data_IF_186802006039
#
_entry.id   IF_186802006039
#
_cell.length_a   1.000
_cell.length_b   1.000
_cell.length_c   1.000
_cell.angle_alpha   90.00
_cell.angle_beta   90.00
_cell.angle_gamma   90.00
#
_symmetry.space_group_name_H-M   'P 1'
#
loop_
_entity.id
_entity.type
_entity.pdbx_description
1 polymer ?
#
# COMPACT_ATOMS: atom_id res chain seq x y z
N UNK A 1 35.93 13.24 -35.90
CA UNK A 1 35.72 13.45 -35.14
C UNK A 1 33.96 12.92 -34.34
N UNK A 2 34.56 11.09 -34.14
CA UNK A 2 33.95 10.93 -33.82
C UNK A 2 33.24 10.83 -32.12
N UNK A 3 31.96 11.62 -31.54
CA UNK A 3 31.40 10.70 -30.27
C UNK A 3 31.46 9.87 -29.97
N UNK A 4 31.44 9.41 -28.23
CA UNK A 4 31.55 8.00 -27.84
C UNK A 4 29.95 8.14 -27.16
N UNK A 5 29.47 7.20 -27.72
CA UNK A 5 28.03 6.25 -27.56
C UNK A 5 28.47 6.41 -26.23
N UNK A 6 27.86 6.96 -25.06
CA UNK A 6 27.89 6.84 -23.96
C UNK A 6 26.13 6.11 -23.83
N UNK A 7 26.77 4.66 -23.15
CA UNK A 7 25.76 3.81 -22.75
C UNK A 7 24.96 4.34 -21.75
N UNK A 8 23.16 4.63 -22.22
CA UNK A 8 22.61 5.07 -21.59
C UNK A 8 22.28 4.14 -20.55
N UNK A 9 22.21 5.60 -19.29
CA UNK A 9 21.82 5.26 -17.86
C UNK A 9 20.19 5.07 -17.89
N UNK A 10 19.98 3.89 -17.30
CA UNK A 10 18.61 2.84 -17.11
C UNK A 10 17.96 2.08 -18.73
N UNK A 11 18.61 0.84 -18.92
CA UNK A 11 18.11 -0.13 -19.38
C UNK A 11 16.50 -0.47 -18.52
N UNK A 12 15.55 0.45 -18.91
CA UNK A 12 14.07 -0.14 -18.11
C UNK A 12 13.50 -1.34 -19.32
N UNK A 13 13.30 -2.76 -18.29
CA UNK A 13 12.89 -3.39 -18.92
C UNK A 13 11.34 -3.21 -18.76
N UNK A 14 10.62 -3.42 -19.99
CA UNK A 14 9.50 -3.19 -19.41
C UNK A 14 8.58 -4.45 -19.47
N UNK A 15 8.54 -4.28 -17.79
CA UNK A 15 8.13 -5.97 -17.08
C UNK A 15 6.96 -6.17 -18.05
N UNK A 16 5.82 -5.89 -18.68
CA UNK A 16 4.45 -5.95 -19.16
C UNK A 16 4.26 -5.04 -20.57
N UNK A 17 3.94 -6.28 -21.59
CA UNK A 17 2.65 -5.54 -22.85
C UNK A 17 1.75 -4.93 -22.48
N UNK A 18 0.79 -5.31 -21.41
CA UNK A 18 -0.44 -4.78 -21.44
C UNK A 18 -0.44 -3.61 -20.76
N UNK A 19 -1.48 -2.81 -21.93
CA UNK A 19 -2.16 -1.40 -21.47
C UNK A 19 -2.55 -1.23 -20.13
N UNK A 20 -3.45 -2.28 -19.82
CA UNK A 20 -4.22 -1.94 -18.51
C UNK A 20 -3.64 -1.36 -17.57
N UNK A 21 -2.16 -1.35 -17.23
CA UNK A 21 -1.11 -0.46 -15.88
C UNK A 21 -0.93 0.61 -15.71
N UNK A 22 -1.58 1.60 -16.75
CA UNK A 22 -1.32 3.08 -17.19
C UNK A 22 -2.50 3.36 -16.33
N UNK A 23 -3.39 2.58 -16.27
CA UNK A 23 -4.66 3.31 -15.25
C UNK A 23 -4.85 3.51 -13.93
N UNK A 24 -3.63 3.92 -13.55
CA UNK A 24 -3.68 4.41 -12.27
C UNK A 24 -4.33 3.86 -11.09
N UNK A 25 -3.13 2.78 -10.29
CA UNK A 25 -3.60 1.53 -9.65
C UNK A 25 -3.70 1.63 -8.31
N UNK A 26 -4.12 1.24 -6.98
CA UNK A 26 -3.64 1.44 -5.93
C UNK A 26 -2.28 0.31 -6.37
N UNK A 27 -1.49 0.77 -5.10
CA UNK A 27 -0.02 0.22 -5.29
C UNK A 27 0.68 0.06 -4.08
N UNK A 28 1.33 -0.60 -3.07
CA UNK A 28 1.91 -0.33 -1.73
C UNK A 28 3.05 -2.04 -1.63
N UNK A 29 3.87 -1.43 -1.13
CA UNK A 29 4.89 -2.59 -0.19
C UNK A 29 3.82 -3.36 0.24
N UNK A 30 4.46 -4.57 0.23
CA UNK A 30 4.36 -5.78 0.96
C UNK A 30 5.44 -6.70 2.04
N UNK A 31 5.51 -6.40 3.06
CA UNK A 31 6.70 -7.51 3.31
C UNK A 31 6.25 -8.28 3.61
N UNK A 32 7.40 -9.67 2.86
CA UNK A 32 7.05 -10.91 2.44
C UNK A 32 7.75 -11.50 3.79
N UNK A 33 7.68 -12.87 3.63
CA UNK A 33 7.95 -13.85 4.92
C UNK A 33 9.46 -14.07 5.16
N UNK A 34 10.07 -13.70 3.86
CA UNK A 34 11.86 -13.05 3.82
C UNK A 34 12.47 -12.38 4.38
N UNK A 35 13.16 -12.05 5.42
CA UNK A 35 13.63 -10.78 6.21
C UNK A 35 14.42 -9.70 5.04
N UNK A 36 14.53 -8.85 5.51
CA UNK A 36 14.85 -7.74 4.75
C UNK A 36 14.17 -7.64 2.48
N UNK A 37 13.24 -7.92 2.68
CA UNK A 37 12.75 -7.88 1.15
C UNK A 37 11.06 -8.12 1.22
N UNK A 38 10.64 -6.77 0.75
CA UNK A 38 9.43 -6.36 0.63
C UNK A 38 9.11 -6.50 -1.24
N UNK A 39 7.92 -6.70 -1.23
CA UNK A 39 6.99 -6.81 -2.54
C UNK A 39 6.36 -5.86 -3.00
N UNK A 40 5.45 -5.90 -3.40
CA UNK A 40 4.81 -5.00 -4.17
C UNK A 40 3.00 -5.79 -4.26
N UNK A 41 2.01 -4.96 -3.45
CA UNK A 41 0.62 -5.60 -3.66
C UNK A 41 0.11 -4.69 -4.64
N UNK A 42 -0.77 -5.22 -5.52
CA UNK A 42 -1.66 -4.13 -7.35
C UNK A 42 -2.88 -4.82 -6.94
N UNK A 43 -3.62 -4.12 -7.00
CA UNK A 43 -4.82 -3.66 -7.35
C UNK A 43 -5.20 -3.92 -8.94
N UNK A 44 -5.53 -4.90 -9.12
CA UNK A 44 -5.84 -4.41 -11.44
C UNK A 44 -7.67 -3.70 -11.38
N UNK A 45 -7.64 -3.45 -12.45
CA UNK A 45 -8.42 -2.58 -12.85
C UNK A 45 -10.29 -3.64 -12.79
N UNK A 46 -9.68 -4.77 -13.15
CA UNK A 46 -10.68 -6.00 -13.19
C UNK A 46 -11.31 -5.72 -11.20
N UNK A 47 -10.46 -5.35 -10.36
CA UNK A 47 -10.48 -5.49 -9.08
C UNK A 47 -10.08 -7.09 -8.22
N UNK A 48 -9.06 -7.23 -8.88
CA UNK A 48 -8.16 -8.36 -8.63
C UNK A 48 -6.98 -7.62 -8.10
N UNK A 49 -6.75 -8.47 -6.46
CA UNK A 49 -5.87 -7.99 -6.17
C UNK A 49 -4.62 -9.20 -6.16
N UNK A 50 -3.20 -8.81 -5.97
CA UNK A 50 -2.21 -9.58 -6.49
C UNK A 50 -0.37 -9.23 -6.28
N UNK A 51 0.12 -10.20 -5.96
CA UNK A 51 1.27 -9.89 -5.66
C UNK A 51 2.82 -10.26 -6.62
N UNK A 52 3.66 -10.05 -6.38
CA UNK A 52 4.82 -10.64 -6.92
C UNK A 52 6.15 -11.40 -6.65
N UNK A 53 6.05 -12.41 -7.29
CA UNK A 53 7.42 -12.55 -6.81
C UNK A 53 8.81 -12.08 -7.28
N UNK A 54 9.64 -11.85 -6.05
CA UNK A 54 11.13 -11.65 -7.07
C UNK A 54 12.08 -12.32 -7.10
N UNK A 55 12.82 -12.67 -7.96
CA UNK A 55 14.09 -12.81 -8.02
C UNK A 55 15.22 -12.49 -7.12
N UNK A 56 16.83 -13.24 -6.96
CA UNK A 56 17.47 -12.68 -5.71
C UNK A 56 18.16 -11.43 -6.41
N UNK A 57 18.08 -10.75 -7.59
CA UNK A 57 18.51 -9.44 -7.69
C UNK A 57 16.95 -8.68 -7.72
N UNK A 58 16.26 -8.53 -7.19
CA UNK A 58 15.03 -8.15 -7.02
C UNK A 58 14.06 -7.37 -8.03
N UNK A 59 14.44 -8.08 -9.36
CA UNK A 59 13.49 -7.99 -10.38
C UNK A 59 12.46 -8.67 -9.96
N UNK A 60 11.22 -8.16 -10.31
CA UNK A 60 9.63 -8.69 -10.09
C UNK A 60 9.66 -9.73 -11.19
N UNK A 61 8.94 -10.96 -11.34
CA UNK A 61 9.13 -12.27 -12.48
C UNK A 61 7.84 -12.18 -12.34
N UNK A 62 7.19 -12.70 -13.06
CA UNK A 62 5.80 -13.02 -14.24
C UNK A 62 5.12 -13.78 -13.03
N UNK A 63 5.43 -14.81 -12.31
CA UNK A 63 4.56 -15.69 -11.04
C UNK A 63 4.03 -14.69 -10.14
N UNK A 64 2.84 -14.73 -10.11
CA UNK A 64 2.05 -14.00 -9.22
C UNK A 64 0.95 -14.84 -8.45
N UNK A 65 1.17 -14.00 -6.89
CA UNK A 65 -0.04 -14.86 -5.85
C UNK A 65 -1.68 -14.08 -5.79
N UNK A 66 -2.61 -15.06 -6.19
CA UNK A 66 -3.47 -13.67 -6.02
C UNK A 66 -3.86 -13.52 -3.80
N UNK A 67 -4.25 -12.30 -3.34
CA UNK A 67 -4.12 -11.80 -2.55
C UNK A 67 -5.60 -11.86 -1.70
N UNK A 68 -6.35 -11.67 -2.91
CA UNK A 68 -8.04 -11.62 -2.80
C UNK A 68 -8.64 -12.86 -3.23
N UNK A 69 -9.69 -13.69 -2.60
CA UNK A 69 -10.22 -14.74 -3.24
C UNK A 69 -11.24 -14.07 -4.44
N UNK A 70 -11.78 -12.81 -4.48
CA UNK A 70 -12.48 -12.21 -5.68
C UNK A 70 -12.10 -11.27 -6.43
N UNK A 71 -13.42 -10.51 -7.11
CA UNK A 71 -12.31 -9.57 -8.07
C UNK A 71 -13.28 -8.11 -7.43
N UNK A 72 -14.06 -8.14 -5.95
CA UNK A 72 -15.00 -7.28 -5.70
C UNK A 72 -13.61 -6.26 -5.26
N UNK A 73 -12.66 -6.45 -4.88
CA UNK A 73 -11.54 -5.73 -4.50
C UNK A 73 -11.37 -4.35 -5.05
N UNK A 74 -12.06 -3.74 -5.04
CA UNK A 74 -12.09 -2.27 -5.42
C UNK A 74 -11.69 -0.74 -4.45
N UNK A 75 -10.54 -0.42 -4.57
CA UNK A 75 -10.26 1.16 -3.63
C UNK A 75 -9.81 1.97 -4.59
N UNK A 76 -10.02 2.77 -3.67
CA UNK A 76 -9.38 4.19 -4.17
C UNK A 76 -7.30 4.53 -3.93
N UNK A 77 -7.46 4.41 -2.58
CA UNK A 77 -6.18 4.19 -1.97
C UNK A 77 -5.88 2.99 -1.18
N UNK A 78 -4.70 2.47 -1.05
CA UNK A 78 -4.42 1.56 0.33
C UNK A 78 -2.82 1.79 0.58
N UNK A 79 -2.27 1.43 2.34
CA UNK A 79 -1.12 1.02 2.26
C UNK A 79 -1.20 0.46 3.27
N UNK A 80 0.05 -0.52 3.58
CA UNK A 80 0.65 -1.43 4.36
C UNK A 80 1.15 -1.20 5.42
N UNK A 81 0.73 -1.85 6.45
CA UNK A 81 1.69 -1.93 7.99
C UNK A 81 1.25 -2.48 8.66
N UNK A 82 1.99 -2.93 9.74
CA UNK A 82 1.57 -3.65 11.19
C UNK A 82 0.61 -2.82 11.95
N UNK A 83 -0.53 -2.43 11.41
CA UNK A 83 -1.42 -2.58 11.84
C UNK A 83 -1.81 -3.07 13.21
N UNK A 84 -1.92 -4.58 13.03
CA UNK A 84 -2.60 -5.39 14.39
C UNK A 84 -1.32 -5.86 15.61
N UNK A 85 -0.08 -4.83 15.04
CA UNK A 85 0.82 -5.56 15.78
C UNK A 85 0.93 -7.07 16.34
N UNK A 86 1.00 -8.25 15.06
CA UNK A 86 0.99 -9.09 15.24
C UNK A 86 2.72 -9.70 14.17
N UNK A 87 3.36 -8.93 13.62
CA UNK A 87 4.30 -8.66 13.25
C UNK A 87 4.58 -9.41 11.77
N UNK A 88 2.86 -8.83 11.37
CA UNK A 88 2.99 -9.30 9.46
C UNK A 88 2.15 -8.29 9.14
N UNK A 89 2.21 -7.65 7.50
CA UNK A 89 1.60 -6.62 7.01
C UNK A 89 0.19 -6.82 7.06
N UNK A 90 -0.25 -5.79 7.25
CA UNK A 90 -2.20 -5.83 7.32
C UNK A 90 -2.00 -4.23 5.97
N UNK A 91 -3.40 -4.53 5.54
CA UNK A 91 -3.68 -3.35 4.58
C UNK A 91 -4.99 -2.21 5.25
N UNK A 92 -4.51 -1.41 5.22
CA UNK A 92 -5.47 -0.05 5.38
C UNK A 92 -5.32 0.51 3.80
N UNK A 93 -7.01 0.00 3.69
CA UNK A 93 -7.91 0.78 2.05
C UNK A 93 -8.78 1.52 2.24
N UNK A 94 -8.80 2.44 1.37
CA UNK A 94 -9.67 3.39 1.36
C UNK A 94 -10.95 3.29 0.54
N UNK A 95 -12.19 2.99 0.49
CA UNK A 95 -13.46 2.37 -0.07
C UNK A 95 -14.06 4.03 -1.12
N UNK A 96 -14.68 3.40 -1.45
CA UNK A 96 -15.45 4.34 -2.93
C UNK A 96 -16.23 5.15 -2.43
N UNK A 97 -16.73 4.55 -0.88
CA UNK A 97 -17.79 5.32 -0.63
C UNK A 97 -16.81 6.48 1.24
N UNK A 98 -16.02 6.34 0.96
CA UNK A 98 -15.63 6.56 2.05
C UNK A 98 -14.91 6.61 3.24
N UNK A 99 -14.97 4.82 3.49
CA UNK A 99 -14.83 4.38 4.60
C UNK A 99 -13.40 4.25 4.74
N UNK A 100 -12.58 3.95 5.97
CA UNK A 100 -10.89 3.30 6.07
C UNK A 100 -11.34 1.94 6.34
N UNK A 101 -10.94 0.91 5.56
CA UNK A 101 -10.71 -0.35 6.07
C UNK A 101 -9.67 -0.89 6.18
N UNK A 102 -9.31 -1.98 7.63
CA UNK A 102 -8.39 -2.57 7.63
C UNK A 102 -8.61 -3.81 6.97
N UNK A 103 -7.51 -4.61 6.40
CA UNK A 103 -7.35 -6.33 6.03
C UNK A 103 -6.10 -6.41 7.01
N UNK A 104 -6.74 -7.68 8.05
CA UNK A 104 -5.51 -8.02 8.64
C UNK A 104 -4.57 -9.19 8.01
N UNK A 105 -3.40 -9.49 7.66
CA UNK A 105 -2.72 -10.30 7.40
C UNK A 105 -2.49 -11.06 8.56
N UNK A 106 -2.44 -12.36 7.14
CA UNK A 106 -2.74 -13.72 7.77
C UNK A 106 -1.01 -14.64 7.21
N UNK A 107 -1.09 -15.51 8.60
CA UNK A 107 0.59 -16.23 8.08
C UNK A 107 0.58 -17.36 7.31
N UNK A 108 0.15 -17.42 6.48
CA UNK A 108 -0.22 -17.75 5.12
C UNK A 108 -0.14 -16.36 3.63
N UNK A 109 -0.12 -15.43 4.09
CA UNK A 109 0.37 -14.02 3.72
C UNK A 109 -0.63 -13.81 2.63
N UNK A 110 -2.01 -14.52 3.28
CA UNK A 110 -3.64 -13.86 2.33
C UNK A 110 -3.77 -12.69 3.48
N UNK A 111 -5.72 -12.24 3.38
CA UNK A 111 -5.86 -11.41 4.16
C UNK A 111 -7.06 -11.69 4.40
N UNK A 112 -7.61 -11.16 6.01
CA UNK A 112 -8.96 -11.41 6.14
C UNK A 112 -10.04 -10.42 6.03
N UNK A 113 -11.11 -10.88 6.24
CA UNK A 113 -12.18 -9.91 6.22
C UNK A 113 -11.61 -8.42 6.66
N UNK A 114 -12.51 -7.28 5.97
CA UNK A 114 -12.09 -6.17 6.55
C UNK A 114 -13.03 -5.71 7.50
N UNK A 115 -12.32 -4.79 8.39
CA UNK A 115 -13.27 -4.19 9.89
C UNK A 115 -12.79 -2.86 9.73
N UNK A 116 -13.79 -1.90 10.18
CA UNK A 116 -13.66 -0.79 10.00
C UNK A 116 -12.37 -0.30 10.95
N UNK A 117 -11.43 0.77 10.26
CA UNK A 117 -10.42 1.07 11.10
C UNK A 117 -10.82 2.79 11.59
N UNK A 118 -11.72 3.59 11.28
CA UNK A 118 -11.98 4.71 11.04
C UNK A 118 -13.40 4.69 11.33
N UNK A 119 -13.94 5.29 12.77
CA UNK A 119 -15.40 5.33 12.55
C UNK A 119 -16.50 5.53 11.63
N UNK A 120 -16.00 6.86 10.99
CA UNK A 120 -16.87 7.72 9.59
C UNK A 120 -16.16 7.04 8.64
N UNK A 121 -17.30 7.85 7.42
CA UNK A 121 -17.06 7.37 6.22
C UNK A 121 -16.64 9.14 5.42
N UNK A 122 -15.26 9.73 6.04
CA UNK A 122 -14.43 10.77 6.21
C UNK A 122 -13.94 10.30 5.05
N UNK A 123 -13.16 9.72 4.83
CA UNK A 123 -11.42 9.46 3.97
C UNK A 123 -12.02 9.33 2.42
N UNK A 124 -12.90 9.53 1.85
CA UNK A 124 -12.94 9.71 0.58
C UNK A 124 -12.96 10.69 -0.65
N UNK A 125 -11.97 11.76 0.02
CA UNK A 125 -11.92 12.65 -0.23
C UNK A 125 -10.21 12.71 0.07
N UNK A 126 -9.57 11.95 0.48
CA UNK A 126 -8.09 11.66 0.22
C UNK A 126 -7.61 11.40 -1.14
N UNK A 127 -6.37 11.83 -1.03
CA UNK A 127 -5.48 11.71 -2.56
C UNK A 127 -4.66 10.30 -2.56
N UNK A 128 -3.89 10.90 -1.06
CA UNK A 128 -3.12 9.21 -0.37
C UNK A 128 -3.10 9.07 0.59
N UNK A 129 -2.92 7.83 1.07
CA UNK A 129 -2.11 7.19 2.14
C UNK A 129 -1.29 6.26 2.46
N UNK A 130 -0.31 6.27 3.60
CA UNK A 130 0.94 5.75 3.83
C UNK A 130 1.04 5.05 5.00
N UNK A 131 1.64 3.92 4.97
CA UNK A 131 1.58 3.09 6.55
C UNK A 131 2.75 3.86 7.15
N UNK A 132 3.11 3.77 8.05
CA UNK A 132 4.71 3.83 8.70
C UNK A 132 4.87 4.06 10.16
N UNK A 133 6.12 3.92 10.65
CA UNK A 133 5.52 4.58 12.56
C UNK A 133 6.21 5.65 12.23
N UNK A 134 5.55 7.05 12.40
CA UNK A 134 5.47 8.23 12.04
C UNK A 134 5.73 8.72 14.07
N UNK A 135 5.56 8.16 14.57
CA UNK A 135 5.79 8.83 16.19
C UNK A 135 6.86 7.99 16.72
N UNK A 136 7.20 6.82 16.40
CA UNK A 136 8.47 6.19 17.20
C UNK A 136 8.50 5.03 18.41
N UNK A 137 6.70 4.96 18.45
CA UNK A 137 6.24 3.47 19.54
C UNK A 137 6.46 1.89 19.00
N UNK A 138 6.60 1.99 17.74
CA UNK A 138 6.91 0.68 17.35
C UNK A 138 5.52 0.43 16.59
N UNK A 139 3.95 0.84 16.62
CA UNK A 139 3.16 0.61 16.07
C UNK A 139 2.73 1.40 14.72
N UNK A 140 2.81 0.51 13.29
CA UNK A 140 2.06 1.11 12.47
C UNK A 140 1.01 2.15 12.67
N UNK A 141 1.56 3.40 12.48
CA UNK A 141 0.54 4.82 12.16
C UNK A 141 0.22 4.66 10.68
N UNK A 142 -1.01 5.70 9.84
CA UNK A 142 -1.64 6.28 8.80
C UNK A 142 -1.05 7.44 8.84
N UNK A 143 -1.11 7.64 7.70
CA UNK A 143 -0.66 9.34 7.00
C UNK A 143 -1.51 9.35 5.89
N UNK A 144 -2.17 10.62 5.54
CA UNK A 144 -2.99 10.88 4.80
C UNK A 144 -2.89 12.40 4.07
N UNK A 145 -2.65 12.30 2.82
CA UNK A 145 -2.79 14.19 2.03
C UNK A 145 -4.32 13.68 1.60
N UNK A 146 -4.62 15.23 2.30
CA UNK A 146 -6.35 15.87 2.07
C UNK A 146 -6.68 15.97 0.52
N UNK A 147 -7.69 16.23 -0.07
CA UNK A 147 -7.93 17.28 -0.93
C UNK A 147 -7.34 18.55 -1.03
N UNK A 148 -7.69 18.93 0.07
CA UNK A 148 -6.92 20.59 0.61
C UNK A 148 -5.54 20.65 0.37
N UNK A 149 -4.98 19.88 0.35
CA UNK A 149 -3.82 19.67 0.81
C UNK A 149 -2.81 19.37 2.35
N UNK A 150 -4.12 19.64 2.98
CA UNK A 150 -3.39 19.21 4.51
C UNK A 150 -2.84 17.69 4.78
N UNK A 151 -1.60 18.01 5.45
CA UNK A 151 -1.15 16.59 5.54
C UNK A 151 -0.97 15.85 6.84
N UNK A 152 -1.75 14.98 6.98
CA UNK A 152 -2.05 14.37 8.53
C UNK A 152 -1.80 12.84 8.94
N UNK A 153 -1.03 12.91 10.23
CA UNK A 153 -0.94 11.23 10.21
C UNK A 153 -1.71 11.39 11.54
N UNK A 154 -2.19 9.58 12.15
CA UNK A 154 -3.06 9.55 12.65
C UNK A 154 -2.14 8.02 13.07
N UNK A 155 -2.33 8.05 14.87
CA UNK A 155 -1.61 7.03 15.08
C UNK A 155 -2.45 5.99 15.70
N UNK A 156 -1.39 4.77 15.36
CA UNK A 156 -1.92 3.25 15.49
C UNK A 156 -1.90 3.50 16.92
N UNK A 157 -3.26 2.44 16.92
CA UNK A 157 -3.08 1.54 18.51
C UNK A 157 -2.80 0.36 18.71
N UNK A 158 -2.40 -0.53 17.17
CA UNK A 158 -1.78 -1.85 17.49
C UNK A 158 -2.74 -2.50 17.41
N UNK A 159 -4.08 -2.30 17.10
CA UNK A 159 -4.92 -3.17 17.73
C UNK A 159 -5.88 -2.94 16.43
N UNK A 160 -5.93 -2.22 15.08
CA UNK A 160 -6.25 -1.68 14.22
C UNK A 160 -7.57 -0.51 14.00
N UNK A 161 -6.90 0.34 15.06
CA UNK A 161 -7.91 1.42 15.07
C UNK A 161 -6.45 2.45 14.91
N UNK A 162 -7.02 3.67 15.04
CA UNK A 162 -6.40 4.98 14.48
C UNK A 162 -7.12 6.12 15.95
N UNK A 163 -6.01 7.15 16.26
CA UNK A 163 -6.29 7.79 16.60
C UNK A 163 -6.62 9.24 16.13
N UNK A 164 -7.19 10.37 16.61
CA UNK A 164 -7.45 11.99 16.30
C UNK A 164 -6.03 12.16 15.09
N UNK A 165 -6.32 12.60 13.98
CA UNK A 165 -4.82 12.90 13.11
C UNK A 165 -4.86 14.08 13.56
N UNK A 166 -2.97 14.10 13.57
CA UNK A 166 -2.40 15.41 13.82
C UNK A 166 -1.52 16.07 12.75
N UNK A 167 -1.43 17.28 12.29
CA UNK A 167 -0.85 18.00 11.21
C UNK A 167 0.78 17.04 11.33
N UNK A 168 1.22 16.99 10.13
CA UNK A 168 2.69 16.38 10.31
C UNK A 168 3.65 17.92 9.67
N UNK A 169 2.99 19.06 9.49
CA UNK A 169 3.33 20.13 8.81
C UNK A 169 3.31 21.15 10.08
N UNK A 170 4.70 21.33 10.56
CA UNK A 170 4.74 22.77 11.79
C UNK A 170 3.74 23.84 11.46
N UNK A 171 3.41 24.62 12.35
CA UNK A 171 2.40 25.85 11.59
C UNK A 171 3.80 26.92 11.76
N UNK A 172 3.55 27.19 10.75
CA UNK A 172 4.56 28.43 9.98
C UNK A 172 3.96 29.90 11.05
#
# INVERSE_FOLDING_TARGET
MTFPTVGGFWDHERLWTDAAWKDGLPVATLRTGTPGRDTLLFQWPDGSLYTYKRDASGKLVIQKKSMWPDKTWKKKHMATGDFTGDGRDDIAAVAADGSLHLYPGKADGSFDKARSMWPEKSWGTMRAVVGGDFNGDGKADLAALGSTGDLRWYAGDGKGALAAGKTMWPKV
#
